data_IF_220208948769
#
_entry.id   IF_220208948769
#
_cell.length_a   1.000
_cell.length_b   1.000
_cell.length_c   1.000
_cell.angle_alpha   90.00
_cell.angle_beta   90.00
_cell.angle_gamma   90.00
#
_symmetry.space_group_name_H-M   'P 1'
#
loop_
_entity.id
_entity.type
_entity.pdbx_description
1 polymer ?
#
# COMPACT_ATOMS: atom_id res chain seq x y z
N UNK A 1 -11.78 7.68 -3.12
CA UNK A 1 -10.56 7.15 -3.32
C UNK A 1 -10.44 6.36 -2.42
N UNK A 2 -10.13 5.07 -2.66
CA UNK A 2 -9.67 3.88 -1.46
C UNK A 2 -8.39 3.55 -2.06
N UNK A 3 -7.88 3.61 -0.55
CA UNK A 3 -6.37 3.04 -0.23
C UNK A 3 -6.23 1.58 0.41
N UNK A 4 -5.66 0.85 0.01
CA UNK A 4 -5.49 -0.53 0.48
C UNK A 4 -4.64 -0.74 1.44
N UNK A 5 -3.85 -0.42 2.30
CA UNK A 5 -2.55 -0.65 3.04
C UNK A 5 -2.33 -2.05 3.60
N UNK A 6 -1.64 -2.35 2.71
CA UNK A 6 -0.70 -3.65 3.19
C UNK A 6 0.25 -3.96 3.95
N UNK A 7 0.27 -4.51 5.60
CA UNK A 7 1.60 -4.18 5.84
C UNK A 7 1.89 -5.81 6.56
N UNK A 8 3.38 -5.75 7.31
CA UNK A 8 3.64 -6.65 7.81
C UNK A 8 4.51 -6.56 9.05
N UNK A 9 4.45 -7.37 9.89
CA UNK A 9 5.51 -7.29 11.58
C UNK A 9 6.66 -7.25 11.31
N UNK A 10 7.35 -6.60 12.09
CA UNK A 10 9.15 -5.79 11.69
C UNK A 10 9.30 -4.77 10.68
N UNK A 11 8.03 -4.48 10.16
CA UNK A 11 8.47 -3.28 8.79
C UNK A 11 8.48 -1.95 9.36
N UNK A 12 9.69 -1.03 9.19
CA UNK A 12 9.97 -0.19 10.07
C UNK A 12 8.91 0.99 8.36
N UNK A 13 9.28 0.77 7.28
CA UNK A 13 8.75 1.13 6.00
C UNK A 13 6.98 1.71 6.25
N UNK A 14 6.23 0.65 7.23
CA UNK A 14 4.94 0.71 7.19
C UNK A 14 4.40 1.66 8.04
N UNK A 15 5.38 2.00 9.35
CA UNK A 15 5.07 3.12 10.18
C UNK A 15 5.25 3.95 9.65
N UNK A 16 6.72 4.64 8.63
CA UNK A 16 6.86 5.69 8.33
C UNK A 16 5.66 5.90 7.07
N UNK A 17 5.11 5.19 6.42
CA UNK A 17 3.64 5.27 5.44
C UNK A 17 2.50 5.68 6.06
N UNK A 18 2.03 4.70 7.66
CA UNK A 18 1.03 5.15 8.64
C UNK A 18 1.08 6.26 8.91
N UNK A 19 2.20 6.93 9.42
CA UNK A 19 2.37 8.18 9.70
C UNK A 19 1.65 9.11 8.85
N UNK A 20 2.51 9.11 7.71
CA UNK A 20 1.94 10.33 6.44
C UNK A 20 0.43 10.06 6.00
N UNK A 21 0.22 8.80 6.22
CA UNK A 21 -0.96 8.68 6.48
C UNK A 21 -2.47 9.23 6.95
N UNK A 22 -1.79 9.42 7.65
CA UNK A 22 -2.78 9.75 9.19
C UNK A 22 -2.16 11.21 9.23
N UNK A 23 -1.17 12.05 8.54
CA UNK A 23 -1.39 13.76 8.54
C UNK A 23 -1.78 13.94 7.20
N UNK A 24 -2.31 13.01 6.52
CA UNK A 24 -2.81 13.47 5.21
C UNK A 24 -4.50 13.18 5.32
N UNK A 25 -4.70 12.70 6.68
CA UNK A 25 -6.27 12.20 6.78
C UNK A 25 -6.74 11.44 5.79
N UNK A 26 -6.02 10.76 5.31
CA UNK A 26 -6.28 9.69 3.99
C UNK A 26 -7.15 8.60 4.43
N UNK A 27 -8.17 8.03 3.84
CA UNK A 27 -8.71 7.32 4.59
C UNK A 27 -8.56 5.68 3.93
N UNK A 28 -7.38 4.91 4.83
CA UNK A 28 -7.22 3.52 4.67
C UNK A 28 -7.63 2.47 4.77
N UNK A 29 -8.03 1.42 4.59
CA UNK A 29 -8.09 0.00 4.62
C UNK A 29 -6.88 -0.71 5.26
N UNK A 30 -6.48 -1.00 6.36
CA UNK A 30 -5.10 -1.91 6.98
C UNK A 30 -5.43 -3.39 6.79
N UNK A 31 -4.71 -4.02 5.76
CA UNK A 31 -4.73 -5.54 5.90
C UNK A 31 -3.35 -6.09 6.24
N UNK A 32 -3.14 -6.49 7.31
CA UNK A 32 -2.00 -7.17 7.54
C UNK A 32 -1.88 -8.82 6.84
N UNK A 33 -0.35 -9.01 5.97
CA UNK A 33 -0.40 -9.95 5.45
C UNK A 33 0.16 -11.19 6.08
N UNK A 34 0.01 -11.04 7.58
CA UNK A 34 0.44 -12.44 8.35
C UNK A 34 -1.36 -12.73 8.50
N UNK A 35 -2.23 -11.75 8.06
CA UNK A 35 -3.51 -12.66 8.62
C UNK A 35 -3.92 -13.34 7.24
N UNK A 36 -5.19 -14.20 7.07
CA UNK A 36 -5.46 -14.55 5.78
C UNK A 36 -6.27 -14.14 4.85
N UNK A 37 -7.15 -12.73 5.44
CA UNK A 37 -7.59 -11.62 4.87
C UNK A 37 -6.88 -10.79 4.19
N UNK A 38 -5.54 -10.55 4.45
CA UNK A 38 -4.05 -9.88 3.96
C UNK A 38 -3.70 -10.23 2.67
N UNK A 39 -3.44 -11.56 2.75
CA UNK A 39 -2.69 -12.45 2.21
C UNK A 39 -3.31 -12.83 0.70
N UNK A 40 -4.96 -12.62 1.02
CA UNK A 40 -6.03 -13.22 -0.17
C UNK A 40 -5.98 -11.60 -1.04
N UNK A 41 -6.37 -10.74 -0.15
CA UNK A 41 -6.66 -9.37 -1.25
C UNK A 41 -5.30 -8.94 -1.48
N UNK A 42 -4.00 -9.22 -1.73
CA UNK A 42 -2.62 -9.02 -1.93
C UNK A 42 -2.69 -9.79 -3.27
N UNK A 43 -3.31 -11.20 -2.92
CA UNK A 43 -3.33 -12.01 -4.31
C UNK A 43 -3.69 -11.95 -5.32
N UNK A 44 -4.83 -10.89 -5.16
CA UNK A 44 -6.02 -10.11 -5.96
C UNK A 44 -5.43 -9.31 -7.03
N UNK A 45 -4.28 -8.24 -6.48
CA UNK A 45 -3.47 -7.59 -6.68
C UNK A 45 -2.14 -8.13 -7.27
N UNK A 46 -1.97 -9.11 -6.98
CA UNK A 46 -0.40 -9.79 -7.64
C UNK A 46 0.36 -9.23 -8.98
N UNK A 47 -0.47 -9.12 -9.86
CA UNK A 47 -0.37 -8.58 -10.99
C UNK A 47 0.05 -6.88 -10.90
N UNK A 48 -0.38 -6.19 -10.08
CA UNK A 48 -0.11 -4.79 -10.23
C UNK A 48 1.10 -4.84 -9.21
N UNK A 49 1.24 -5.49 -8.05
CA UNK A 49 2.03 -5.15 -7.05
C UNK A 49 4.03 -4.76 -7.46
N UNK A 50 4.57 -4.55 -7.26
CA UNK A 50 5.66 -4.51 -7.59
C UNK A 50 6.18 -5.56 -6.83
N UNK A 51 7.43 -6.13 -7.40
CA UNK A 51 8.14 -7.45 -7.17
C UNK A 51 9.41 -7.34 -6.77
N UNK A 52 10.25 -7.93 -6.01
CA UNK A 52 11.80 -7.59 -6.24
C UNK A 52 12.50 -9.08 -7.10
N UNK A 53 13.62 -8.32 -7.14
CA UNK A 53 14.24 -9.15 -8.60
C UNK A 53 14.33 -11.18 -7.61
N UNK A 54 14.05 -11.10 -6.11
CA UNK A 54 13.83 -12.55 -5.67
C UNK A 54 12.62 -13.14 -6.09
N UNK A 55 11.58 -12.46 -6.55
CA UNK A 55 10.44 -12.55 -6.58
C UNK A 55 9.09 -12.61 -5.41
N UNK A 56 9.88 -11.34 -4.08
CA UNK A 56 9.39 -10.99 -3.09
C UNK A 56 8.64 -9.82 -3.38
N UNK A 57 7.65 -9.98 -2.68
CA UNK A 57 6.48 -8.60 -2.85
C UNK A 57 6.85 -7.68 -2.22
N UNK A 58 6.94 -6.46 -2.31
CA UNK A 58 8.11 -5.04 -2.19
C UNK A 58 7.20 -5.06 -0.97
N UNK A 59 7.43 -4.75 0.43
CA UNK A 59 6.16 -4.24 1.48
C UNK A 59 7.10 -2.69 2.07
N UNK A 60 6.27 -2.08 2.54
CA UNK A 60 4.39 -1.97 2.60
C UNK A 60 4.20 -1.91 1.39
N UNK A 61 3.15 -2.23 1.26
CA UNK A 61 2.37 -1.82 -0.26
C UNK A 61 0.64 -1.03 -0.41
N UNK A 62 0.73 -0.18 -0.75
CA UNK A 62 -0.43 0.58 -0.72
C UNK A 62 -0.94 0.59 -1.92
N UNK A 63 -2.26 0.34 -1.94
CA UNK A 63 -3.03 0.39 -3.52
C UNK A 63 -4.10 1.64 -3.20
N UNK A 64 -3.80 2.53 -4.34
CA UNK A 64 -4.80 3.24 -4.51
C UNK A 64 -5.77 3.04 -5.69
N UNK A 65 -7.16 2.57 -5.35
CA UNK A 65 -7.70 2.40 -6.47
C UNK A 65 -9.26 3.20 -6.29
N UNK A 66 -9.85 3.12 -7.57
CA UNK A 66 -10.93 4.32 -7.56
C UNK A 66 -11.81 3.59 -8.12
N UNK A 67 -13.43 3.42 -7.86
CA UNK A 67 -14.27 2.48 -8.37
C UNK A 67 -13.81 1.15 -9.65
N UNK A 68 -12.90 0.29 -8.51
CA UNK A 68 -12.22 -1.18 -8.76
C UNK A 68 -11.36 -0.72 -9.86
N UNK A 69 -10.57 0.34 -10.39
CA UNK A 69 -9.40 0.93 -11.03
C UNK A 69 -8.16 0.83 -10.12
N UNK A 70 -7.00 0.03 -10.01
CA UNK A 70 -6.19 0.27 -9.62
C UNK A 70 -5.13 1.89 -10.03
N UNK A 71 -5.16 2.65 -9.46
CA UNK A 71 -4.19 3.93 -9.93
C UNK A 71 -3.04 4.07 -10.12
N UNK A 72 -2.29 3.60 -8.71
CA UNK A 72 -0.81 3.68 -8.37
C UNK A 72 -0.90 2.14 -7.12
N UNK A 73 0.29 1.89 -6.92
CA UNK A 73 0.61 1.43 -6.03
C UNK A 73 2.33 1.85 -5.55
N UNK A 74 1.87 2.11 -4.27
CA UNK A 74 3.00 2.98 -3.27
C UNK A 74 3.46 2.13 -2.38
N UNK A 75 5.07 1.74 -2.41
CA UNK A 75 5.92 0.98 -1.72
C UNK A 75 6.46 1.42 -0.63
N UNK A 76 6.29 3.12 -0.32
CA UNK A 76 7.21 4.05 0.52
C UNK A 76 6.73 5.61 0.57
N UNK A 77 6.72 5.94 2.05
CA UNK A 77 6.42 7.10 2.18
C UNK A 77 6.13 7.93 1.35
N UNK A 78 7.35 8.33 0.47
CA UNK A 78 8.30 8.97 -0.16
C UNK A 78 7.57 9.19 -1.60
N UNK A 79 7.15 8.25 -2.58
CA UNK A 79 6.33 7.31 -3.31
C UNK A 79 4.83 8.18 -3.29
N UNK A 80 4.26 7.94 -1.07
CA UNK A 80 3.07 8.40 -1.66
C UNK A 80 3.06 9.79 -1.50
N UNK A 81 4.34 10.75 -0.93
CA UNK A 81 4.34 12.22 -1.05
C UNK A 81 4.29 12.79 -2.17
N UNK A 82 4.67 12.41 -2.87
CA UNK A 82 4.78 12.60 -4.75
C UNK A 82 3.67 12.32 -5.55
N UNK A 83 2.50 11.35 -4.95
CA UNK A 83 1.89 10.80 -5.44
C UNK A 83 0.74 11.93 -5.17
N UNK A 84 0.65 12.36 -3.42
CA UNK A 84 -0.31 13.01 -3.09
C UNK A 84 -0.24 14.24 -3.35
N UNK A 85 0.64 15.03 -3.96
CA UNK A 85 0.95 16.16 -4.37
C UNK A 85 0.73 16.02 -6.16
N UNK A 86 0.84 15.44 -6.62
CA UNK A 86 0.39 14.86 -8.10
C UNK A 86 -1.39 15.12 -8.24
N UNK A 87 -1.85 15.29 -7.39
CA UNK A 87 -3.33 14.93 -6.99
C UNK A 87 -3.97 16.22 -6.31
N UNK A 88 -2.94 17.00 -5.63
CA UNK A 88 -3.18 18.56 -5.10
C UNK A 88 -3.26 19.80 -5.74
#
# INVERSE_FOLDING_TARGET
MDYLLFTYPNCNKCESLKKKLAETETAYAEYSLTQPPGKAKIREFINVIKRDDKGAIILPTLIAHTQGIVRVVINSAEEFDGWSKSRA
#
